data_IF_742516550275
#
_entry.id   IF_742516550275
#
_cell.length_a   1.000
_cell.length_b   1.000
_cell.length_c   1.000
_cell.angle_alpha   90.00
_cell.angle_beta   90.00
_cell.angle_gamma   90.00
#
_symmetry.space_group_name_H-M   'P 1'
#
loop_
_entity.id
_entity.type
_entity.pdbx_description
1 polymer ?
#
# COMPACT_ATOMS: atom_id res chain seq x y z
N UNK A 1 -7.75 10.79 12.12
CA UNK A 1 -8.12 8.97 11.93
C UNK A 1 -6.73 8.52 12.06
N UNK A 2 -6.52 7.21 12.82
CA UNK A 2 -5.67 6.53 13.00
C UNK A 2 -5.31 5.76 11.73
N UNK A 3 -4.33 5.46 10.49
CA UNK A 3 -4.23 5.17 9.51
C UNK A 3 -4.03 3.47 9.81
N UNK A 4 -4.42 2.62 8.87
CA UNK A 4 -4.46 1.42 8.77
C UNK A 4 -2.77 0.49 9.20
N UNK A 5 -2.42 -0.26 10.10
CA UNK A 5 -1.23 -0.64 9.65
C UNK A 5 -1.19 -1.19 8.52
N UNK A 6 0.44 -0.94 7.42
CA UNK A 6 0.88 -0.84 6.45
C UNK A 6 1.24 -2.76 6.23
N UNK A 7 0.79 -3.27 5.54
CA UNK A 7 0.55 -4.42 4.43
C UNK A 7 1.76 -4.47 4.35
N UNK A 8 3.07 -6.03 3.84
CA UNK A 8 4.22 -5.71 3.25
C UNK A 8 4.01 -5.01 1.72
N UNK A 9 3.12 -5.30 0.92
CA UNK A 9 2.96 -4.52 -0.63
C UNK A 9 3.05 -2.86 0.00
N UNK A 10 2.38 -2.76 0.72
CA UNK A 10 2.09 -1.13 0.63
C UNK A 10 3.68 -0.71 1.25
N UNK A 11 4.34 -1.32 1.90
CA UNK A 11 5.33 -0.69 3.16
C UNK A 11 6.69 -0.72 1.40
N UNK A 12 6.72 -2.13 0.46
CA UNK A 12 7.53 -2.34 -0.72
C UNK A 12 7.10 -0.99 -1.92
N UNK A 13 5.96 -0.80 -2.00
CA UNK A 13 5.27 0.60 -2.45
C UNK A 13 6.40 1.95 -2.51
N UNK A 14 5.86 2.05 -1.25
CA UNK A 14 6.77 3.09 -1.04
C UNK A 14 8.08 3.40 -0.91
N UNK A 15 8.90 2.03 -0.52
CA UNK A 15 10.17 2.00 -0.68
C UNK A 15 10.64 2.09 -1.91
N UNK A 16 9.88 1.23 -2.84
CA UNK A 16 9.89 1.38 -4.48
C UNK A 16 9.67 3.34 -5.05
N UNK A 17 8.56 3.73 -4.70
CA UNK A 17 8.48 5.04 -4.74
C UNK A 17 9.82 6.07 -4.07
N UNK A 18 9.99 6.04 -3.38
CA UNK A 18 11.46 7.22 -2.49
C UNK A 18 12.78 6.45 -3.46
N UNK A 19 13.05 5.46 -3.72
CA UNK A 19 14.04 4.63 -4.66
C UNK A 19 13.92 5.55 -6.12
N UNK A 20 12.51 5.46 -6.77
CA UNK A 20 12.16 6.17 -8.02
C UNK A 20 12.38 7.72 -7.89
N UNK A 21 11.64 8.39 -6.65
CA UNK A 21 12.10 9.53 -6.34
C UNK A 21 13.84 9.98 -6.12
N UNK A 22 14.13 9.00 -6.06
CA UNK A 22 15.79 9.68 -5.55
C UNK A 22 16.59 9.23 -6.67
N UNK A 23 16.27 8.64 -7.80
CA UNK A 23 16.76 8.17 -9.19
C UNK A 23 16.67 9.16 -10.29
N UNK A 24 14.74 9.87 -10.19
CA UNK A 24 14.39 10.68 -11.15
C UNK A 24 14.01 11.82 -9.95
N UNK A 25 14.97 12.76 -9.85
CA UNK A 25 14.34 13.79 -9.04
C UNK A 25 13.56 15.44 -9.86
N UNK A 26 13.90 15.25 -11.17
CA UNK A 26 13.32 15.82 -11.51
C UNK A 26 11.91 15.26 -12.40
N UNK A 27 11.88 14.68 -12.62
CA UNK A 27 10.55 13.71 -12.80
C UNK A 27 9.25 13.74 -11.69
N UNK A 28 8.12 13.99 -12.65
CA UNK A 28 6.73 13.97 -11.67
C UNK A 28 6.34 12.81 -11.50
N UNK A 29 6.59 12.02 -10.72
CA UNK A 29 5.65 10.72 -10.28
C UNK A 29 4.39 10.76 -10.11
N UNK A 30 3.66 10.12 -11.30
CA UNK A 30 2.25 10.06 -11.35
C UNK A 30 2.05 8.53 -10.43
N UNK A 31 1.10 8.75 -9.10
CA UNK A 31 0.70 7.46 -8.68
C UNK A 31 0.35 6.23 -9.05
N UNK A 32 -0.50 6.33 -9.80
CA UNK A 32 -0.95 5.48 -11.16
C UNK A 32 0.45 4.71 -11.82
N UNK A 33 0.93 5.11 -12.22
CA UNK A 33 2.66 4.46 -12.53
C UNK A 33 2.91 4.34 -11.77
N UNK A 34 3.31 4.75 -10.81
CA UNK A 34 4.50 3.81 -9.88
C UNK A 34 3.59 2.50 -9.27
N UNK A 35 2.71 2.64 -8.95
CA UNK A 35 1.67 1.70 -8.59
C UNK A 35 1.80 0.11 -9.52
N UNK A 36 1.61 0.84 -11.08
CA UNK A 36 1.62 -0.43 -11.75
C UNK A 36 3.14 -1.02 -11.93
N UNK A 37 3.75 -0.13 -12.04
CA UNK A 37 5.09 -0.76 -12.30
C UNK A 37 5.76 -1.13 -10.89
N UNK A 38 5.54 -0.89 -9.21
CA UNK A 38 5.91 -1.51 -8.08
C UNK A 38 5.08 -2.88 -8.59
N UNK A 39 3.77 -3.61 -8.89
CA UNK A 39 2.88 -3.95 -8.66
C UNK A 39 4.10 -5.52 -9.99
N UNK A 40 4.54 -4.60 -10.94
CA UNK A 40 4.81 -6.49 -11.80
C UNK A 40 6.17 -6.44 -11.36
N UNK A 41 7.25 -5.34 -10.74
CA UNK A 41 8.20 -5.42 -10.10
C UNK A 41 7.97 -6.61 -8.09
N UNK A 42 7.04 -6.28 -7.51
CA UNK A 42 7.26 -7.00 -6.86
C UNK A 42 7.30 -8.57 -6.95
N UNK A 43 5.76 -8.82 -8.14
CA UNK A 43 5.35 -10.35 -8.64
C UNK A 43 6.66 -10.85 -8.73
N UNK A 44 8.32 -10.46 -9.18
CA UNK A 44 9.44 -10.45 -9.71
C UNK A 44 10.25 -10.35 -9.28
N UNK A 45 9.88 -9.92 -7.79
CA UNK A 45 10.81 -9.88 -6.40
C UNK A 45 11.37 -11.24 -5.88
N UNK A 46 12.52 -11.56 -5.45
CA UNK A 46 13.04 -12.74 -4.90
C UNK A 46 12.16 -13.37 -3.56
N UNK A 47 12.11 -14.58 -2.90
CA UNK A 47 11.08 -14.82 -1.69
C UNK A 47 11.83 -13.83 -0.52
N UNK A 48 13.05 -13.89 -0.78
CA UNK A 48 14.19 -13.49 0.73
C UNK A 48 13.57 -11.62 0.39
N UNK A 49 13.02 -11.16 -0.53
CA UNK A 49 12.70 -9.76 -0.41
C UNK A 49 11.07 -9.51 0.25
N UNK A 50 10.44 -10.46 -0.42
CA UNK A 50 9.16 -10.46 -0.27
C UNK A 50 8.82 -10.95 1.40
N UNK A 51 9.46 -11.95 1.54
CA UNK A 51 9.90 -11.98 3.17
C UNK A 51 10.03 -10.86 4.12
N UNK A 52 11.26 -9.90 3.63
CA UNK A 52 11.71 -9.09 4.27
C UNK A 52 10.49 -7.81 4.53
N UNK A 53 9.96 -7.34 3.87
CA UNK A 53 8.98 -6.99 3.86
C UNK A 53 7.55 -7.46 4.66
N UNK A 54 7.35 -8.91 4.48
CA UNK A 54 6.24 -9.54 5.38
C UNK A 54 6.77 -9.58 7.16
N UNK A 55 8.21 -9.27 7.59
CA UNK A 55 8.49 -9.03 8.55
C UNK A 55 8.35 -7.58 9.22
N UNK A 56 8.65 -6.78 8.45
CA UNK A 56 8.25 -5.44 8.37
C UNK A 56 7.00 -4.74 8.84
N UNK A 57 5.83 -5.82 7.68
CA UNK A 57 4.32 -5.38 7.89
C UNK A 57 4.25 -6.32 9.38
N UNK A 58 4.86 -7.51 9.88
CA UNK A 58 4.14 -8.03 11.30
C UNK A 58 4.98 -6.58 12.60
N UNK A 59 6.00 -6.53 12.19
CA UNK A 59 6.73 -5.41 13.29
C UNK A 59 5.34 -4.27 13.43
N UNK A 60 5.06 -3.27 12.01
CA UNK A 60 4.67 -2.56 12.09
C UNK A 60 2.64 -2.91 12.54
N UNK A 61 2.47 -3.98 12.36
CA UNK A 61 1.17 -4.30 13.31
C UNK A 61 1.16 -4.04 14.81
N UNK A 62 2.49 -4.77 14.97
CA UNK A 62 2.42 -4.86 16.73
C UNK A 62 2.71 -3.35 17.19
N UNK A 63 3.54 -2.74 16.66
CA UNK A 63 4.01 -1.21 16.73
C UNK A 63 2.61 0.04 16.98
N UNK A 64 1.47 -0.94 15.98
CA UNK A 64 0.55 -0.23 15.64
C UNK A 64 -0.24 -0.53 17.10
N UNK A 65 -0.46 -1.75 17.04
CA UNK A 65 -1.21 -2.11 18.30
C UNK A 65 -0.73 -2.04 19.96
N UNK A 66 0.21 -1.45 19.80
CA UNK A 66 0.91 -0.95 21.21
C UNK A 66 0.75 0.51 20.94
N UNK A 67 0.47 1.20 19.63
CA UNK A 67 0.25 2.65 20.53
C UNK A 67 -1.17 2.71 20.22
N UNK A 68 -1.73 1.81 19.98
CA UNK A 68 -3.65 2.33 19.79
C UNK A 68 -3.80 0.94 19.74
N UNK A 69 -4.27 0.59 21.22
CA UNK A 69 -4.97 -0.36 21.79
C UNK A 69 -6.46 -0.70 21.15
N UNK A 70 -7.11 0.56 21.19
CA UNK A 70 -8.54 0.55 21.20
C UNK A 70 -8.42 0.53 19.63
N UNK A 71 -7.58 0.55 18.94
CA UNK A 71 -7.78 0.49 17.14
C UNK A 71 -8.63 -0.54 16.49
N UNK A 72 -9.76 0.15 15.66
CA UNK A 72 -11.13 -0.80 15.30
C UNK A 72 -10.96 -0.67 13.95
N UNK A 73 -10.51 -1.15 12.78
CA UNK A 73 -10.70 -1.00 11.66
C UNK A 73 -12.12 -0.93 10.89
N UNK A 74 -12.79 0.49 10.52
CA UNK A 74 -14.05 0.61 10.54
C UNK A 74 -13.83 1.27 8.89
N UNK A 75 -14.45 0.64 8.04
CA UNK A 75 -14.87 0.84 6.61
C UNK A 75 -15.78 2.16 6.76
N UNK A 76 -16.07 2.97 5.40
CA UNK A 76 -17.14 3.40 5.25
C UNK A 76 -17.97 2.71 4.47
N UNK A 77 -18.70 2.22 4.38
CA UNK A 77 -20.18 1.58 3.40
C UNK A 77 -19.95 2.74 2.83
N UNK A 78 -19.94 2.85 1.53
CA UNK A 78 -20.19 3.22 0.09
C UNK A 78 -21.78 3.08 0.12
N UNK A 79 -22.56 4.32 0.43
CA UNK A 79 -23.95 4.10 0.12
C UNK A 79 -24.10 3.74 -1.36
N UNK A 80 -24.65 2.67 -1.43
CA UNK A 80 -24.87 1.71 -3.25
C UNK A 80 -25.63 3.11 -3.62
N UNK A 81 -25.09 3.91 -4.60
CA UNK A 81 -25.70 4.56 -5.74
C UNK A 81 -26.16 3.70 -6.59
N UNK A 82 -27.69 2.92 -6.44
CA UNK A 82 -27.84 2.09 -7.90
C UNK A 82 -27.41 2.64 -9.02
N UNK A 83 -26.18 2.14 -9.54
CA UNK A 83 -25.89 2.40 -11.59
C UNK A 83 -26.97 1.35 -11.83
N UNK A 84 -28.57 2.14 -12.11
CA UNK A 84 -29.33 1.87 -12.94
C UNK A 84 -28.82 2.50 -14.48
N UNK A 85 -28.25 1.87 -15.07
CA UNK A 85 -28.31 2.25 -16.31
C UNK A 85 -27.95 1.50 -17.46
N UNK A 86 -28.72 0.75 -18.46
CA UNK A 86 -28.69 0.73 -19.47
C UNK A 86 -27.45 0.06 -20.32
N UNK A 87 -27.74 -1.04 -20.83
CA UNK A 87 -27.17 -1.60 -22.26
C UNK A 87 -27.81 -1.24 -23.00
N UNK A 88 -27.97 -0.77 -24.14
CA UNK A 88 -28.40 -0.63 -25.37
C UNK A 88 -27.99 -1.83 -26.36
#
# INVERSE_FOLDING_TARGET
>A
KIPRPQNAWVLFRKDYEANQRLKFPDKTLKMKNVSTDAGEIWRNQPLKIKRYFEILSKLAHEQHKILYPDYKYTPKKKSIKETINTKK
#
